data_IF_003104735578
#
_entry.id   IF_003104735578
#
_cell.length_a   1.000
_cell.length_b   1.000
_cell.length_c   1.000
_cell.angle_alpha   90.00
_cell.angle_beta   90.00
_cell.angle_gamma   90.00
#
_symmetry.space_group_name_H-M   'P 1'
#
loop_
_entity.id
_entity.type
_entity.pdbx_description
1 polymer ?
#
# COMPACT_ATOMS: atom_id res chain seq x y z
N UNK A 1 -29.13 3.51 -4.09
CA UNK A 1 -27.88 3.52 -5.21
C UNK A 1 -27.53 2.61 -5.83
N UNK A 2 -27.12 2.20 -6.70
CA UNK A 2 -26.24 0.93 -7.47
C UNK A 2 -25.16 0.73 -6.75
N UNK A 3 -24.52 -0.17 -6.61
CA UNK A 3 -23.64 -0.76 -5.54
C UNK A 3 -22.42 -0.82 -7.01
N UNK A 4 -20.64 -0.27 -6.49
CA UNK A 4 -19.61 -0.48 -6.94
C UNK A 4 -19.23 -1.33 -7.11
N UNK A 5 -18.59 -2.22 -8.33
CA UNK A 5 -17.99 -3.37 -8.39
C UNK A 5 -16.66 -3.38 -8.13
N UNK A 6 -16.01 -4.45 -7.55
CA UNK A 6 -14.60 -4.77 -7.94
C UNK A 6 -14.24 -5.49 -8.75
N UNK A 7 -14.04 -4.85 -9.71
CA UNK A 7 -13.72 -5.09 -11.19
C UNK A 7 -12.38 -5.90 -11.30
N UNK A 8 -11.47 -5.79 -10.44
CA UNK A 8 -10.10 -6.19 -10.50
C UNK A 8 -9.93 -5.98 -9.25
N UNK A 9 -9.08 -6.95 -8.46
CA UNK A 9 -7.99 -6.44 -7.41
C UNK A 9 -6.60 -7.19 -7.01
N UNK A 10 -5.73 -7.39 -6.48
CA UNK A 10 -4.69 -8.00 -6.28
C UNK A 10 -4.12 -7.72 -4.83
N UNK A 11 -3.07 -8.27 -4.14
CA UNK A 11 -2.67 -8.13 -2.95
C UNK A 11 -1.01 -9.18 -2.90
N UNK A 12 -0.52 -8.47 -2.31
CA UNK A 12 1.41 -8.55 -2.15
C UNK A 12 1.34 -8.48 -0.73
N UNK A 13 2.06 -9.32 0.04
CA UNK A 13 2.04 -9.24 1.78
C UNK A 13 3.11 -10.43 2.19
N UNK A 14 3.06 -10.96 3.36
CA UNK A 14 4.26 -11.87 3.79
C UNK A 14 3.55 -13.16 3.46
N UNK A 15 2.68 -13.36 3.11
CA UNK A 15 1.98 -14.45 2.52
C UNK A 15 2.58 -14.85 1.25
N UNK A 16 3.28 -13.87 0.63
CA UNK A 16 3.19 -14.06 -1.14
C UNK A 16 3.02 -13.01 -1.98
N UNK A 17 3.14 -13.03 -3.28
CA UNK A 17 2.93 -12.15 -3.98
C UNK A 17 1.66 -12.86 -4.94
N UNK A 18 0.24 -11.95 -5.27
CA UNK A 18 -0.84 -12.17 -6.05
C UNK A 18 -1.73 -13.05 -5.40
N UNK A 19 -2.60 -13.08 -5.07
CA UNK A 19 -4.49 -13.39 -4.54
C UNK A 19 -4.29 -14.98 -4.35
N UNK A 20 -3.72 -15.75 -5.85
CA UNK A 20 -3.96 -17.38 -5.78
C UNK A 20 -2.75 -18.19 -4.57
N UNK A 21 -1.78 -16.92 -4.25
CA UNK A 21 -0.96 -17.64 -3.61
C UNK A 21 -1.45 -16.73 -1.90
N UNK A 22 -2.04 -15.93 -1.51
CA UNK A 22 -3.26 -15.43 -0.25
C UNK A 22 -4.20 -16.79 -0.12
N UNK A 23 -4.72 -17.47 -0.90
CA UNK A 23 -5.47 -18.09 -1.02
C UNK A 23 -5.35 -19.39 -0.02
N UNK A 24 -4.04 -20.06 -0.77
CA UNK A 24 -3.24 -20.85 -0.76
C UNK A 24 -2.87 -20.98 0.69
N UNK A 25 -2.59 -19.69 0.86
CA UNK A 25 -1.73 -19.28 2.72
C UNK A 25 -2.90 -19.83 3.17
N UNK A 26 -4.08 -19.02 3.05
CA UNK A 26 -4.98 -19.05 4.21
C UNK A 26 -5.72 -20.01 4.17
N UNK A 27 -6.09 -21.29 2.84
CA UNK A 27 -6.71 -22.42 3.37
C UNK A 27 -5.69 -23.34 4.02
N UNK A 28 -4.26 -23.01 4.30
CA UNK A 28 -3.29 -23.94 4.90
C UNK A 28 -3.40 -23.61 6.13
N UNK A 29 -3.56 -22.07 6.92
CA UNK A 29 -3.51 -21.71 7.54
C UNK A 29 -1.63 -20.98 7.90
N UNK A 30 -1.52 -21.03 6.76
CA UNK A 30 0.42 -20.64 6.98
C UNK A 30 0.77 -19.22 7.31
N UNK A 31 1.06 -19.09 8.29
CA UNK A 31 1.91 -17.56 8.91
C UNK A 31 2.92 -17.16 8.02
N UNK A 32 2.57 -15.63 7.82
CA UNK A 32 3.92 -14.68 6.91
C UNK A 32 4.35 -14.01 8.16
N UNK A 33 4.17 -14.67 9.58
CA UNK A 33 5.12 -13.47 10.13
C UNK A 33 6.94 -14.55 10.57
N UNK A 34 7.30 -13.83 10.63
CA UNK A 34 9.01 -14.29 10.79
C UNK A 34 9.59 -13.02 12.37
N UNK A 35 11.04 -13.64 12.83
CA UNK A 35 11.88 -12.78 13.60
C UNK A 35 12.14 -11.48 12.76
N UNK A 36 12.04 -10.59 13.23
CA UNK A 36 12.67 -9.38 12.86
C UNK A 36 14.33 -9.30 11.98
N UNK A 37 14.26 -9.60 10.66
CA UNK A 37 15.07 -9.14 9.72
C UNK A 37 15.57 -7.99 8.97
N UNK A 38 14.82 -6.98 9.47
CA UNK A 38 14.81 -5.78 8.43
C UNK A 38 15.78 -4.20 9.28
N UNK A 39 15.67 -4.69 10.37
CA UNK A 39 16.36 -3.36 11.06
C UNK A 39 17.75 -3.37 11.49
N UNK A 40 18.26 -2.39 11.57
CA UNK A 40 19.72 -2.12 11.77
C UNK A 40 20.36 -2.37 12.97
N UNK A 41 19.59 -1.87 13.81
CA UNK A 41 19.44 -2.58 15.54
C UNK A 41 18.80 -3.63 16.07
N UNK A 42 19.04 -4.08 17.17
CA UNK A 42 18.22 -5.42 17.49
C UNK A 42 16.79 -4.95 18.14
N UNK A 43 15.81 -5.57 17.40
CA UNK A 43 14.69 -5.32 18.09
C UNK A 43 14.05 -6.52 18.10
N UNK A 44 13.73 -7.47 19.59
CA UNK A 44 13.24 -8.54 19.67
C UNK A 44 11.67 -8.52 19.06
N UNK A 45 11.47 -9.15 18.20
CA UNK A 45 9.67 -8.92 17.46
C UNK A 45 9.39 -9.80 16.34
N UNK A 46 8.16 -10.12 16.15
CA UNK A 46 7.94 -10.79 14.93
C UNK A 46 7.28 -9.30 13.70
N UNK A 47 7.37 -9.83 12.68
CA UNK A 47 7.42 -9.05 11.17
C UNK A 47 6.46 -9.82 10.17
N UNK A 48 5.90 -9.29 9.52
CA UNK A 48 5.00 -9.33 8.56
C UNK A 48 6.18 -8.90 7.04
N UNK A 49 7.09 -9.67 6.49
CA UNK A 49 8.35 -8.42 5.39
C UNK A 49 7.55 -9.81 4.56
N UNK A 50 7.66 -8.79 3.18
CA UNK A 50 7.56 -9.15 1.62
C UNK A 50 8.48 -9.60 1.25
N UNK A 51 8.61 -10.51 0.55
CA UNK A 51 10.15 -11.17 0.01
C UNK A 51 10.01 -10.31 -1.59
N UNK A 52 11.75 -10.32 -2.32
CA UNK A 52 11.89 -9.64 -3.20
C UNK A 52 11.83 -8.01 -3.09
N UNK A 53 11.77 -7.34 -2.55
CA UNK A 53 11.37 -5.91 -2.67
C UNK A 53 12.43 -5.65 -2.79
N UNK A 54 13.34 -6.12 -2.62
CA UNK A 54 14.73 -5.24 -2.24
C UNK A 54 15.62 -5.58 -4.13
N UNK A 55 15.35 -6.36 -4.27
CA UNK A 55 15.79 -7.06 -5.33
C UNK A 55 14.86 -6.52 -6.88
N UNK A 56 13.80 -6.21 -6.46
CA UNK A 56 13.21 -5.79 -7.89
C UNK A 56 13.28 -3.93 -7.74
N UNK A 57 14.06 -3.64 -8.95
CA UNK A 57 14.10 -2.17 -8.36
C UNK A 57 13.12 -1.49 -9.67
N UNK A 58 12.83 -0.45 -9.51
CA UNK A 58 11.85 0.28 -10.60
C UNK A 58 12.26 -0.08 -11.92
N UNK A 59 11.59 0.63 -13.24
CA UNK A 59 11.69 -0.10 -14.57
C UNK A 59 12.52 1.74 -14.54
N UNK A 60 13.67 1.33 -15.68
CA UNK A 60 14.30 2.73 -15.92
C UNK A 60 14.23 4.09 -16.03
N UNK A 61 12.33 3.94 -16.22
CA UNK A 61 11.51 4.84 -16.90
C UNK A 61 10.82 5.62 -15.83
N UNK A 62 10.88 5.06 -14.58
CA UNK A 62 10.52 5.44 -13.07
C UNK A 62 11.40 5.18 -12.40
N UNK A 63 12.80 5.85 -12.28
CA UNK A 63 13.97 5.05 -11.76
C UNK A 63 13.90 6.35 -10.45
N UNK A 64 13.21 7.71 -11.39
CA UNK A 64 13.48 8.63 -9.90
C UNK A 64 12.68 8.38 -9.07
N UNK A 65 11.59 7.63 -9.05
CA UNK A 65 10.68 7.13 -8.22
C UNK A 65 11.00 6.33 -7.34
N UNK A 66 12.32 5.03 -7.21
CA UNK A 66 12.87 4.33 -6.73
C UNK A 66 13.07 4.33 -5.26
N UNK A 67 11.81 3.95 -4.28
CA UNK A 67 12.21 3.45 -2.76
C UNK A 67 11.79 2.16 -2.69
N UNK A 68 11.91 1.34 -1.21
CA UNK A 68 11.57 0.42 -1.42
C UNK A 68 9.83 0.51 -0.80
N UNK A 69 9.14 1.42 -0.72
CA UNK A 69 7.64 1.74 -0.90
C UNK A 69 7.06 1.71 -2.04
N UNK A 70 7.96 2.24 -2.53
CA UNK A 70 7.50 2.59 -4.34
C UNK A 70 7.64 0.94 -5.29
N UNK A 71 9.01 0.09 -4.86
CA UNK A 71 9.11 -1.14 -4.73
C UNK A 71 7.90 -1.90 -4.65
N UNK A 72 7.58 -1.64 -3.77
CA UNK A 72 6.46 -3.08 -3.05
C UNK A 72 5.12 -2.36 -3.85
N UNK A 73 5.18 -1.43 -4.33
CA UNK A 73 3.62 -0.82 -4.67
C UNK A 73 3.71 -1.53 -6.56
N UNK A 74 5.44 -1.34 -6.61
CA UNK A 74 4.95 -1.93 -8.02
C UNK A 74 4.93 -3.38 -8.43
N UNK A 75 5.28 -4.13 -7.22
CA UNK A 75 5.62 -5.77 -7.55
C UNK A 75 3.67 -6.07 -6.93
N UNK A 76 3.49 -5.22 -6.36
CA UNK A 76 2.08 -5.70 -6.35
C UNK A 76 1.07 -5.01 -7.51
N UNK A 77 1.22 -4.12 -8.18
CA UNK A 77 0.52 -3.70 -9.34
C UNK A 77 0.95 -4.64 -10.62
N UNK A 78 1.98 -5.73 -10.12
CA UNK A 78 2.79 -6.60 -11.58
C UNK A 78 1.58 -7.65 -10.96
N UNK A 79 0.66 -7.98 -10.18
CA UNK A 79 0.00 -9.28 -9.81
C UNK A 79 -1.30 -9.44 -10.62
N UNK A 80 -1.66 -10.13 -10.77
CA UNK A 80 -3.30 -10.89 -10.90
C UNK A 80 -3.46 -9.83 -11.85
N UNK A 81 -2.68 -9.87 -13.31
CA UNK A 81 -3.22 -9.11 -14.33
C UNK A 81 -3.73 -7.61 -14.03
N UNK A 82 -3.19 -6.93 -13.26
CA UNK A 82 -3.92 -5.47 -12.42
C UNK A 82 -3.70 -4.64 -13.52
N UNK A 83 -2.36 -4.65 -13.72
CA UNK A 83 -2.19 -3.33 -14.71
C UNK A 83 -2.76 -3.24 -15.96
N UNK A 84 -3.37 -4.76 -16.57
CA UNK A 84 -4.07 -4.81 -18.29
C UNK A 84 -5.30 -4.47 -17.54
N UNK A 85 -5.73 -5.13 -16.48
CA UNK A 85 -7.36 -4.38 -16.07
C UNK A 85 -6.97 -2.94 -16.22
N UNK A 86 -6.55 -2.16 -15.41
CA UNK A 86 -6.67 -0.60 -15.48
C UNK A 86 -6.25 -0.28 -16.51
N UNK A 87 -5.21 -0.60 -17.90
CA UNK A 87 -5.23 -0.25 -18.88
C UNK A 87 -6.56 -0.36 -19.85
N UNK A 88 -7.43 -1.47 -19.52
CA UNK A 88 -8.82 -1.53 -20.35
C UNK A 88 -9.87 -0.34 -20.26
N UNK A 89 -9.74 -0.51 -18.65
CA UNK A 89 -10.77 0.78 -18.12
C UNK A 89 -10.17 2.18 -18.54
N UNK A 90 -8.75 2.41 -18.28
CA UNK A 90 -8.17 3.78 -19.09
C UNK A 90 -8.62 3.74 -20.60
N UNK A 91 -8.49 3.38 -21.39
CA UNK A 91 -9.09 2.55 -22.51
C UNK A 91 -10.69 3.17 -23.02
N UNK A 92 -11.51 2.42 -21.91
CA UNK A 92 -12.33 2.92 -21.72
C UNK A 92 -13.15 4.04 -21.54
N UNK A 93 -12.40 4.60 -20.49
CA UNK A 93 -13.38 5.95 -19.83
C UNK A 93 -12.61 7.06 -20.03
N UNK A 94 -10.95 6.98 -20.57
CA UNK A 94 -10.38 7.94 -20.10
C UNK A 94 -9.28 7.98 -19.16
N UNK A 95 -8.08 8.61 -19.47
CA UNK A 95 -7.04 8.49 -18.36
C UNK A 95 -7.69 9.59 -17.01
N UNK A 96 -8.32 10.56 -17.38
CA UNK A 96 -8.54 11.64 -16.91
C UNK A 96 -10.43 11.36 -15.49
N UNK A 97 -11.03 10.81 -16.12
CA UNK A 97 -12.09 9.80 -15.88
C UNK A 97 -12.31 8.57 -15.02
N UNK A 98 -10.63 8.34 -14.46
CA UNK A 98 -10.68 7.26 -13.26
C UNK A 98 -9.71 7.86 -12.39
N UNK A 99 -10.28 8.10 -11.10
CA UNK A 99 -9.36 8.89 -10.06
C UNK A 99 -8.57 7.23 -9.32
N UNK A 100 -7.32 7.99 -8.55
CA UNK A 100 -6.80 7.61 -7.55
C UNK A 100 -6.66 7.53 -6.22
N UNK A 101 -6.60 6.80 -5.63
CA UNK A 101 -6.99 6.90 -3.86
C UNK A 101 -5.98 6.00 -3.06
N UNK A 102 -5.24 6.42 -2.65
CA UNK A 102 -4.02 5.17 -2.08
C UNK A 102 -4.04 5.97 -0.37
N UNK A 103 -4.51 4.43 0.11
CA UNK A 103 -4.10 4.76 1.58
C UNK A 103 -2.44 4.33 2.07
N UNK A 104 -1.91 5.37 2.91
CA UNK A 104 -0.57 4.60 3.62
C UNK A 104 -0.30 5.78 4.88
N UNK A 105 0.45 4.83 5.78
CA UNK A 105 0.46 5.56 6.67
C UNK A 105 2.43 5.40 7.44
N UNK A 106 3.28 4.96 6.13
CA UNK A 106 4.10 4.74 6.08
C UNK A 106 4.84 5.57 4.99
N UNK A 107 4.18 5.61 4.15
CA UNK A 107 4.91 6.15 2.74
C UNK A 107 6.35 5.67 2.33
N UNK A 108 7.34 6.91 1.93
CA UNK A 108 8.86 6.95 2.28
C UNK A 108 9.44 6.68 2.93
N UNK A 109 8.98 7.13 4.54
CA UNK A 109 9.60 7.21 5.76
C UNK A 109 11.02 6.10 5.62
N UNK A 110 11.34 5.20 5.27
CA UNK A 110 12.56 4.26 5.09
C UNK A 110 13.47 4.91 4.01
N UNK A 111 12.97 5.52 3.45
CA UNK A 111 13.94 6.74 2.19
C UNK A 111 14.62 7.51 2.87
N UNK A 112 13.55 8.58 3.49
CA UNK A 112 13.86 9.55 4.84
C UNK A 112 14.81 9.19 6.04
N UNK A 113 14.94 8.11 6.33
CA UNK A 113 15.09 7.08 7.65
C UNK A 113 16.65 7.56 7.55
N UNK A 114 17.21 6.56 5.91
CA UNK A 114 18.22 6.21 5.37
C UNK A 114 19.23 7.54 4.81
N UNK A 115 18.36 8.57 4.82
CA UNK A 115 18.76 10.18 4.45
C UNK A 115 19.63 10.48 5.65
N UNK A 116 18.86 10.43 6.98
CA UNK A 116 19.23 11.12 7.97
C UNK A 116 20.26 9.97 8.54
N UNK A 117 20.22 8.75 8.00
CA UNK A 117 21.76 7.72 8.97
C UNK A 117 22.80 8.20 7.63
N UNK A 118 22.95 8.82 6.44
CA UNK A 118 24.21 9.11 5.75
C UNK A 118 24.29 10.79 5.67
N UNK A 119 23.86 11.33 6.21
CA UNK A 119 24.27 13.31 6.76
C UNK A 119 25.76 13.27 6.40
N UNK A 120 26.14 14.37 5.68
CA UNK A 120 27.40 14.52 5.14
C UNK A 120 28.08 15.39 6.61
N UNK A 121 29.55 15.89 6.72
CA UNK A 121 29.49 16.42 7.96
C UNK A 121 28.88 17.80 8.28
N UNK A 122 28.19 18.59 7.34
CA UNK A 122 27.81 19.62 7.36
C UNK A 122 26.21 19.55 7.86
N UNK A 123 25.45 18.19 7.76
CA UNK A 123 24.63 17.99 8.40
C UNK A 123 23.56 17.73 6.87
N UNK A 124 23.79 18.11 6.04
CA UNK A 124 23.19 17.58 4.47
C UNK A 124 23.11 16.26 4.20
N UNK A 125 21.59 16.18 3.54
CA UNK A 125 21.06 14.66 2.75
C UNK A 125 22.49 14.40 1.63
N UNK A 126 23.06 13.25 1.30
CA UNK A 126 23.78 12.92 -0.25
C UNK A 126 23.44 13.25 -1.05
N UNK A 127 23.81 13.79 -2.35
CA UNK A 127 22.82 14.39 -3.73
C UNK A 127 22.21 12.78 -4.18
N UNK A 128 22.42 11.70 -3.83
CA UNK A 128 21.21 10.65 -4.75
C UNK A 128 20.30 10.20 -3.64
N UNK A 129 20.22 11.24 -2.44
CA UNK A 129 19.08 11.01 -1.62
C UNK A 129 18.44 12.64 -1.67
N UNK A 130 18.85 13.44 -2.16
CA UNK A 130 18.37 14.56 -2.74
C UNK A 130 16.52 14.75 -3.56
N UNK A 131 15.97 13.20 -3.12
CA UNK A 131 14.82 13.38 -3.98
C UNK A 131 13.39 13.52 -2.88
N UNK A 132 13.48 14.95 -3.53
CA UNK A 132 11.69 16.00 -2.84
C UNK A 132 10.91 15.27 -2.98
N UNK A 133 10.63 14.58 -4.47
CA UNK A 133 9.21 13.64 -4.18
C UNK A 133 9.04 12.25 -3.71
N UNK A 134 10.33 11.64 -3.65
CA UNK A 134 10.48 10.44 -2.10
C UNK A 134 10.13 10.94 -1.44
N UNK A 135 10.30 12.33 -0.83
CA UNK A 135 10.49 12.21 0.78
C UNK A 135 9.02 13.00 1.05
N UNK A 136 7.75 13.12 0.17
CA UNK A 136 6.93 13.66 0.07
C UNK A 136 5.58 12.40 1.02
N UNK A 137 4.63 12.33 1.60
CA UNK A 137 4.05 11.21 1.98
C UNK A 137 3.28 11.11 0.41
N UNK A 138 3.30 12.22 -0.71
CA UNK A 138 2.71 11.77 -1.93
C UNK A 138 3.49 10.76 -2.93
N UNK A 139 4.93 10.56 -2.71
CA UNK A 139 5.47 9.73 -3.17
C UNK A 139 4.79 8.40 -3.84
N UNK A 140 4.02 7.91 -2.79
CA UNK A 140 3.40 6.54 -3.52
C UNK A 140 2.41 6.54 -4.42
N UNK A 141 1.52 7.97 -4.04
CA UNK A 141 0.30 8.04 -5.68
C UNK A 141 0.51 8.93 -6.36
N UNK A 142 1.82 9.41 -6.40
CA UNK A 142 2.31 10.23 -7.80
C UNK A 142 3.28 9.17 -8.30
N UNK A 143 3.90 8.30 -7.45
CA UNK A 143 4.88 6.99 -8.33
C UNK A 143 3.31 6.35 -9.44
N UNK A 144 2.49 5.69 -8.73
CA UNK A 144 1.67 4.93 -8.79
C UNK A 144 0.53 5.54 -10.18
N UNK A 145 0.80 6.73 -10.06
CA UNK A 145 -0.46 7.74 -11.28
C UNK A 145 0.48 7.87 -12.65
N UNK A 146 1.79 8.22 -12.46
CA UNK A 146 2.78 7.88 -13.05
C UNK A 146 3.18 6.46 -13.39
N UNK A 147 3.17 5.06 -13.36
CA UNK A 147 2.99 4.48 -13.49
C UNK A 147 1.52 3.56 -14.60
N UNK A 148 0.68 4.27 -13.91
CA UNK A 148 -0.46 3.47 -14.34
C UNK A 148 -1.21 4.45 -15.72
N UNK A 149 -0.50 5.82 -15.51
CA UNK A 149 -0.99 7.01 -16.38
C UNK A 149 -1.79 7.03 -16.35
N UNK A 150 -2.19 7.97 -15.19
CA UNK A 150 -4.01 8.30 -14.83
C UNK A 150 -3.62 10.14 -14.34
N UNK A 151 -4.45 10.67 -14.95
CA UNK A 151 -4.70 11.85 -15.04
C UNK A 151 -5.72 12.94 -14.10
N UNK A 152 -6.68 11.60 -13.58
CA UNK A 152 -8.12 11.54 -12.65
C UNK A 152 -7.18 12.68 -11.50
N UNK A 153 -8.34 12.58 -10.54
CA UNK A 153 -8.40 13.12 -9.18
C UNK A 153 -7.10 12.05 -8.32
N UNK A 154 -6.28 12.69 -8.08
CA UNK A 154 -5.05 11.81 -7.51
C UNK A 154 -5.39 12.27 -5.59
N UNK A 155 -5.57 11.01 -5.03
CA UNK A 155 -5.28 11.67 -3.24
C UNK A 155 -4.42 10.97 -2.79
N UNK A 156 -3.60 10.87 -1.57
CA UNK A 156 -3.34 10.21 -0.80
C UNK A 156 -4.04 10.54 0.28
N UNK A 157 -4.37 9.16 1.33
CA UNK A 157 -5.12 9.23 2.17
C UNK A 157 -4.11 8.75 3.53
N UNK A 158 -4.28 9.41 4.52
CA UNK A 158 -3.30 8.81 5.71
C UNK A 158 -3.83 9.26 6.56
N UNK A 159 -4.65 8.22 7.52
CA UNK A 159 -5.50 8.21 8.68
C UNK A 159 -5.22 7.03 9.59
N UNK A 160 -3.79 6.69 9.82
CA UNK A 160 -3.07 5.56 10.59
C UNK A 160 -3.97 3.99 9.32
N UNK A 161 -4.08 3.49 10.45
CA UNK A 161 -4.51 1.79 9.94
C UNK A 161 -5.43 1.88 9.24
N UNK A 162 -6.75 2.70 9.46
CA UNK A 162 -7.55 3.10 8.72
C UNK A 162 -7.41 3.55 6.95
N UNK A 163 -6.28 4.22 7.00
CA UNK A 163 -6.08 4.66 5.52
C UNK A 163 -6.38 4.04 4.43
N UNK A 164 -6.27 2.50 4.11
CA UNK A 164 -6.44 1.60 2.87
C UNK A 164 -8.19 1.81 2.88
N UNK A 165 -8.66 1.75 3.92
CA UNK A 165 -10.44 1.33 4.26
C UNK A 165 -11.34 2.86 3.62
N UNK A 166 -10.42 4.04 4.29
CA UNK A 166 -10.83 5.17 3.95
C UNK A 166 -11.31 5.49 2.15
N UNK A 167 -10.29 4.82 1.37
CA UNK A 167 -10.03 5.80 0.16
C UNK A 167 -11.50 4.81 -0.82
N UNK A 168 -11.89 4.00 -0.10
CA UNK A 168 -13.18 3.48 -1.07
C UNK A 168 -14.35 3.98 -0.49
N UNK A 169 -14.53 4.36 0.38
CA UNK A 169 -15.47 5.67 0.85
C UNK A 169 -15.64 6.45 -0.12
N UNK A 170 -14.06 7.28 -0.35
CA UNK A 170 -14.13 8.43 -1.22
C UNK A 170 -14.33 8.47 -2.81
N UNK A 171 -13.93 6.93 -3.22
CA UNK A 171 -14.01 6.83 -4.84
C UNK A 171 -15.21 6.86 -4.68
N UNK A 172 -16.01 6.01 -3.62
CA UNK A 172 -17.70 5.39 -3.85
C UNK A 172 -18.52 6.66 -3.94
N UNK A 173 -18.13 7.92 -3.32
CA UNK A 173 -18.41 9.14 -3.68
C UNK A 173 -18.11 10.01 -4.90
N UNK A 174 -17.01 9.47 -5.45
CA UNK A 174 -16.76 10.21 -6.87
C UNK A 174 -17.15 9.45 -7.74
N UNK A 175 -17.49 8.32 -7.92
CA UNK A 175 -18.13 8.17 -9.18
C UNK A 175 -19.47 8.40 -9.24
N UNK A 176 -19.79 8.24 -7.69
CA UNK A 176 -21.38 8.51 -7.68
C UNK A 176 -21.78 10.00 -7.83
N UNK A 177 -21.14 11.14 -7.53
CA UNK A 177 -21.31 12.03 -8.31
C UNK A 177 -20.82 12.43 -9.59
N UNK A 178 -20.48 11.31 -9.80
CA UNK A 178 -20.14 11.16 -11.78
C UNK A 178 -19.10 11.96 -12.26
N UNK A 179 -18.13 12.44 -10.71
CA UNK A 179 -16.85 12.94 -11.06
C UNK A 179 -15.50 12.34 -11.51
N UNK A 180 -15.49 10.67 -11.79
CA UNK A 180 -15.43 9.97 -12.60
C UNK A 180 -16.49 8.31 -12.88
N UNK A 181 -15.63 7.55 -13.90
CA UNK A 181 -16.56 6.29 -14.42
C UNK A 181 -15.63 4.96 -13.59
N UNK A 182 -14.27 5.27 -13.01
CA UNK A 182 -13.88 4.47 -12.62
C UNK A 182 -12.62 5.08 -11.14
N UNK A 183 -12.06 4.19 -10.23
CA UNK A 183 -11.54 4.57 -9.57
C UNK A 183 -10.22 3.27 -9.12
N UNK A 184 -9.04 3.49 -9.45
CA UNK A 184 -7.97 2.58 -8.60
C UNK A 184 -8.03 3.14 -7.07
N UNK A 185 -8.26 2.34 -6.46
CA UNK A 185 -8.04 2.31 -4.56
C UNK A 185 -7.64 1.24 -4.22
N UNK A 186 -6.23 1.99 -2.92
CA UNK A 186 -5.33 0.40 -2.43
C UNK A 186 -4.92 1.30 -1.33
N UNK A 187 -4.08 0.52 -1.09
CA UNK A 187 -2.97 1.05 0.14
C UNK A 187 -1.30 0.40 0.04
N UNK A 188 -0.49 1.07 0.25
CA UNK A 188 1.27 0.63 0.63
C UNK A 188 1.87 1.30 2.10
N UNK A 189 2.17 0.21 2.75
CA UNK A 189 3.35 0.59 3.79
C UNK A 189 3.94 -0.98 3.92
N UNK A 190 5.41 -0.06 4.12
CA UNK A 190 6.27 -0.86 4.39
C UNK A 190 6.83 -0.84 5.63
N UNK A 191 8.22 -1.87 5.82
CA UNK A 191 8.28 -1.69 7.16
C UNK A 191 9.52 -0.65 7.76
N UNK A 192 10.24 -0.18 8.18
CA UNK A 192 11.63 0.73 8.49
C UNK A 192 11.93 0.73 9.77
N UNK A 193 12.69 1.35 10.43
CA UNK A 193 13.64 1.27 12.05
C UNK A 193 12.23 2.45 12.34
N UNK A 194 12.24 3.48 11.72
CA UNK A 194 11.71 4.37 12.42
C UNK A 194 9.86 3.95 12.97
N UNK A 195 9.23 2.72 11.89
CA UNK A 195 7.91 2.78 12.45
C UNK A 195 8.20 1.62 13.33
N UNK A 196 9.12 0.55 13.29
CA UNK A 196 9.06 -0.67 14.32
C UNK A 196 9.82 0.10 15.65
N UNK A 197 10.65 0.81 15.66
CA UNK A 197 11.09 1.29 16.91
C UNK A 197 10.44 2.47 16.96
N UNK A 198 9.34 3.05 16.70
CA UNK A 198 8.41 4.07 17.12
C UNK A 198 7.45 3.31 17.91
N UNK A 199 6.56 2.11 17.45
CA UNK A 199 5.79 1.37 17.69
C UNK A 199 6.37 0.69 19.24
N UNK A 200 7.42 0.06 19.39
CA UNK A 200 8.36 -0.41 20.11
C UNK A 200 8.83 0.37 21.65
N UNK A 201 8.57 1.65 21.33
CA UNK A 201 8.64 2.49 22.19
C UNK A 201 7.54 2.51 23.39
N UNK A 202 6.25 2.53 22.40
CA UNK A 202 5.04 2.77 22.96
C UNK A 202 4.75 1.05 23.78
N UNK A 203 5.34 0.36 23.71
CA UNK A 203 4.49 -1.04 24.40
C UNK A 203 4.18 -1.71 23.34
N UNK A 204 3.64 -1.58 22.16
CA UNK A 204 2.91 -2.14 21.48
C UNK A 204 3.03 -3.48 20.83
N UNK A 205 4.72 -3.94 20.51
CA UNK A 205 5.39 -4.45 19.72
C UNK A 205 5.46 -6.04 20.69
N UNK A 206 4.61 -7.07 20.25
CA UNK A 206 5.20 -8.80 20.84
C UNK A 206 6.35 -8.75 20.78
N UNK A 207 7.13 -9.66 21.04
CA UNK A 207 8.63 -10.36 21.00
C UNK A 207 8.44 -11.91 20.23
N UNK A 208 6.76 -12.37 20.42
CA UNK A 208 6.35 -13.13 19.49
C UNK A 208 5.59 -13.11 18.45
N UNK A 209 4.60 -14.35 17.45
CA UNK A 209 3.69 -13.72 16.41
C UNK A 209 2.52 -13.09 17.37
N UNK A 210 2.04 -11.91 16.90
CA UNK A 210 0.81 -11.67 17.50
C UNK A 210 -0.46 -13.13 17.26
N UNK A 211 -1.03 -12.87 18.55
CA UNK A 211 -2.51 -13.65 18.81
C UNK A 211 -3.51 -12.45 19.19
N UNK A 212 -4.09 -12.63 18.05
CA UNK A 212 -5.50 -11.83 17.85
C UNK A 212 -6.54 -12.29 18.86
N UNK A 213 -6.97 -11.78 19.89
CA UNK A 213 -7.76 -12.12 21.12
C UNK A 213 -7.70 -13.22 22.00
N UNK A 214 -6.27 -13.56 21.96
CA UNK A 214 -6.01 -14.76 22.75
C UNK A 214 -5.41 -14.44 24.21
N UNK A 215 -5.83 -15.00 25.20
CA UNK A 215 -5.82 -14.51 26.80
C UNK A 215 -4.04 -14.44 26.89
N UNK A 216 -3.59 -14.52 26.17
CA UNK A 216 -2.05 -14.15 26.07
C UNK A 216 -1.17 -13.29 25.39
N UNK A 217 -1.97 -12.95 24.58
CA UNK A 217 -1.79 -11.60 23.80
C UNK A 217 -0.78 -10.60 24.55
N UNK A 218 0.50 -10.02 24.17
CA UNK A 218 0.93 -9.25 24.50
C UNK A 218 1.60 -7.75 23.18
N UNK A 219 0.73 -7.65 22.17
CA UNK A 219 1.13 -6.63 21.46
C UNK A 219 0.78 -7.14 19.94
N UNK A 220 1.28 -6.14 19.40
CA UNK A 220 1.22 -6.85 17.55
C UNK A 220 2.91 -7.29 17.13
N UNK A 221 2.25 -7.55 15.97
CA UNK A 221 2.79 -7.98 14.52
C UNK A 221 3.15 -6.60 13.57
N UNK A 222 4.27 -5.94 13.30
CA UNK A 222 3.87 -4.93 12.63
C UNK A 222 4.52 -6.00 10.80
N UNK A 223 3.41 -5.76 9.72
CA UNK A 223 3.37 -5.95 8.62
C UNK A 223 3.65 -5.03 7.02
N UNK A 224 4.35 -5.53 6.10
CA UNK A 224 3.94 -4.51 5.22
C UNK A 224 2.97 -5.28 4.10
N UNK A 225 2.64 -4.98 3.49
CA UNK A 225 1.57 -5.09 2.00
C UNK A 225 1.33 -4.30 0.89
N UNK A 226 1.59 -4.60 -0.01
CA UNK A 226 0.37 -3.60 -0.95
C UNK A 226 -0.73 -4.49 -1.55
N UNK A 227 -2.23 -3.68 -1.44
CA UNK A 227 -3.50 -3.86 -1.63
C UNK A 227 -3.70 -3.12 -2.97
N UNK A 228 -4.18 -3.63 -4.18
CA UNK A 228 -5.13 -2.56 -4.74
C UNK A 228 -6.64 -3.27 -5.28
N UNK A 229 -7.48 -2.25 -5.79
CA UNK A 229 -8.62 -2.65 -6.02
C UNK A 229 -8.92 -1.86 -7.26
N UNK A 230 -9.74 -2.26 -8.75
CA UNK A 230 -10.03 -1.05 -9.48
C UNK A 230 -11.96 -0.83 -9.19
N UNK A 231 -12.24 -0.51 -8.55
CA UNK A 231 -14.04 0.39 -8.71
C UNK A 231 -14.03 0.62 -9.95
N UNK A 232 -15.59 0.02 -10.39
CA UNK A 232 -16.04 0.19 -11.41
C UNK A 232 -17.61 0.65 -11.21
N UNK A 233 -18.29 1.16 -11.98
CA UNK A 233 -20.21 0.56 -11.97
C UNK A 233 -20.41 -0.66 -11.89
N UNK A 234 -21.73 -0.69 -11.70
CA UNK A 234 -21.51 -2.37 -11.79
C UNK A 234 -22.40 -3.00 -12.92
N UNK A 235 -22.99 -2.17 -13.82
CA UNK A 235 -22.88 -2.48 -15.46
C UNK A 235 -21.86 -2.83 -15.98
N UNK A 236 -20.61 -2.73 -15.78
CA UNK A 236 -18.89 -2.59 -15.70
C UNK A 236 -18.49 -3.89 -15.91
N UNK A 237 -18.82 -4.56 -14.82
CA UNK A 237 -18.16 -5.51 -14.63
C UNK A 237 -19.40 -6.63 -13.70
N UNK A 238 -20.47 -7.27 -14.39
CA UNK A 238 -22.18 -7.50 -13.74
C UNK A 238 -21.58 -9.01 -12.40
N UNK A 239 -20.79 -9.42 -12.79
CA UNK A 239 -20.13 -10.83 -12.13
C UNK A 239 -18.95 -11.11 -10.82
N UNK A 240 -18.90 -9.37 -10.83
CA UNK A 240 -17.67 -9.06 -9.93
C UNK A 240 -18.21 -8.90 -8.27
N UNK A 241 -17.54 -9.01 -7.48
CA UNK A 241 -17.85 -8.46 -6.27
C UNK A 241 -18.44 -7.44 -5.79
N UNK A 242 -19.03 -6.60 -4.75
CA UNK A 242 -19.86 -5.29 -4.74
C UNK A 242 -19.48 -4.79 -3.71
N UNK A 243 -19.10 -3.71 -3.47
CA UNK A 243 -18.73 -2.75 -2.34
C UNK A 243 -20.50 -2.07 -2.46
N UNK A 244 -21.32 -2.91 -1.29
CA UNK A 244 -22.40 -2.39 -0.68
C UNK A 244 -22.82 -1.28 0.02
N UNK A 245 -21.24 -1.27 0.85
CA UNK A 245 -21.66 -0.56 1.91
C UNK A 245 -20.18 0.09 2.81
N UNK A 246 -20.05 1.51 3.16
CA UNK A 246 -18.91 1.89 3.77
C UNK A 246 -19.13 2.57 5.07
N UNK A 247 -19.00 2.58 6.14
CA UNK A 247 -18.75 3.71 7.25
C UNK A 247 -17.42 4.23 7.77
N UNK A 248 -17.73 5.37 8.38
CA UNK A 248 -16.64 6.25 8.84
C UNK A 248 -17.03 6.62 10.01
N UNK A 249 -16.54 6.74 11.24
CA UNK A 249 -16.65 7.69 12.29
C UNK A 249 -15.26 8.15 13.18
N UNK A 250 -15.42 8.88 13.86
CA UNK A 250 -14.46 9.28 14.64
C UNK A 250 -14.90 9.27 16.03
N UNK A 251 -13.66 8.61 17.59
CA UNK A 251 -14.12 8.31 18.31
C UNK A 251 -14.56 9.52 19.23
N UNK A 252 -14.07 10.73 18.87
CA UNK A 252 -14.23 12.40 19.20
C UNK A 252 -14.88 13.25 18.34
#
# INVERSE_FOLDING_TARGET
>A
MPSLAVSACTATSALGHGLDTHRQALEQGRSGLRPNDISQAPLPCWIGRVDGVEDEPLPAALADWDCRNNRLAWLGLRQDGFLDRVHAARTRYGADRIALLLGTSTASIGATEEGYRRLDASGHLPDDLRRRAIHSPHSLTDFVAAALALEGPCLTVSTACSSSAKVFASAERMIRLGLVDAAVVGGVDTLCDSVLFGFSSLELISAEPCRPFDETRNGISIGEAAGFALLERADAAPQAPRLLGWGESSDA
#
